data_IF_800766882476
#
_entry.id   IF_800766882476
#
_cell.length_a   1.000
_cell.length_b   1.000
_cell.length_c   1.000
_cell.angle_alpha   90.00
_cell.angle_beta   90.00
_cell.angle_gamma   90.00
#
_symmetry.space_group_name_H-M   'P 1'
#
loop_
_entity.id
_entity.type
_entity.pdbx_description
1 polymer ?
#
# COMPACT_ATOMS: atom_id res chain seq x y z
N UNK A 1 -21.27 16.99 0.52
CA UNK A 1 -22.36 16.03 1.60
C UNK A 1 -22.42 16.55 3.20
N UNK A 2 -21.48 16.75 3.65
CA UNK A 2 -21.38 17.53 5.11
C UNK A 2 -22.13 18.61 5.14
N UNK A 3 -23.04 19.21 4.28
CA UNK A 3 -23.67 20.16 4.96
C UNK A 3 -25.31 19.49 4.49
N UNK A 4 -25.57 18.44 3.92
CA UNK A 4 -26.69 17.88 4.00
C UNK A 4 -26.80 16.78 5.33
N UNK A 5 -25.51 16.57 5.64
CA UNK A 5 -25.66 15.47 7.17
C UNK A 5 -26.00 16.80 8.15
N UNK A 6 -25.62 17.83 8.29
CA UNK A 6 -25.71 18.99 9.12
C UNK A 6 -27.05 19.22 9.41
N UNK A 7 -27.62 19.45 8.20
CA UNK A 7 -29.24 20.05 8.15
C UNK A 7 -30.33 18.81 8.46
N UNK A 8 -29.64 16.99 8.08
CA UNK A 8 -30.03 15.96 8.85
C UNK A 8 -30.01 15.74 10.37
N UNK A 9 -29.51 16.71 10.82
CA UNK A 9 -28.62 16.66 12.49
C UNK A 9 -29.65 17.66 13.07
N UNK A 10 -29.80 18.78 12.38
CA UNK A 10 -30.08 19.80 13.25
C UNK A 10 -31.26 20.45 12.88
N UNK A 11 -32.24 19.72 11.82
CA UNK A 11 -33.66 20.18 11.56
C UNK A 11 -34.36 18.62 10.95
N UNK A 12 -33.59 17.36 11.40
CA UNK A 12 -34.92 16.27 11.39
C UNK A 12 -34.63 15.37 12.36
N UNK A 13 -33.10 15.04 12.58
CA UNK A 13 -33.16 14.15 13.50
C UNK A 13 -31.29 14.37 14.64
N UNK A 14 -31.76 15.00 15.70
CA UNK A 14 -30.55 15.09 16.49
C UNK A 14 -29.51 13.98 17.17
N UNK A 15 -30.30 13.22 17.14
CA UNK A 15 -29.53 11.52 17.04
C UNK A 15 -28.36 11.20 16.68
N UNK A 16 -28.27 11.67 15.23
CA UNK A 16 -27.32 11.23 13.89
C UNK A 16 -26.01 11.60 14.69
N UNK A 17 -24.70 10.45 14.70
CA UNK A 17 -23.56 10.67 14.74
C UNK A 17 -22.61 10.58 13.73
N UNK A 18 -21.81 11.70 13.36
CA UNK A 18 -20.95 11.71 12.43
C UNK A 18 -19.74 12.86 12.60
N UNK A 19 -18.23 12.51 12.61
CA UNK A 19 -16.85 13.12 12.59
C UNK A 19 -16.74 14.37 12.06
N UNK A 20 -16.49 15.55 12.08
CA UNK A 20 -16.69 16.78 11.33
C UNK A 20 -15.60 17.58 11.80
N UNK A 21 -15.11 18.77 11.18
CA UNK A 21 -13.99 20.19 11.67
C UNK A 21 -13.98 20.66 10.70
N UNK A 22 -12.90 20.91 9.93
CA UNK A 22 -12.55 21.95 9.90
C UNK A 22 -13.68 22.81 7.90
N UNK A 23 -14.18 21.82 7.33
CA UNK A 23 -15.19 21.92 6.30
C UNK A 23 -14.37 22.58 5.09
N UNK A 24 -12.69 22.14 4.55
CA UNK A 24 -11.63 22.95 3.58
C UNK A 24 -10.85 21.65 3.19
N UNK A 25 -11.22 20.07 3.55
CA UNK A 25 -10.37 19.52 3.31
C UNK A 25 -9.37 19.00 3.68
N UNK A 26 -8.73 19.63 4.56
CA UNK A 26 -7.30 19.55 5.11
C UNK A 26 -7.22 18.50 6.76
N UNK A 27 -8.34 18.33 7.77
CA UNK A 27 -8.29 17.91 8.88
C UNK A 27 -8.27 16.11 8.90
N UNK A 28 -9.22 16.08 8.11
CA UNK A 28 -9.58 13.88 7.84
C UNK A 28 -10.54 13.77 8.31
N UNK A 29 -10.98 14.45 9.28
CA UNK A 29 -12.14 14.04 10.51
C UNK A 29 -13.37 13.35 9.66
N UNK A 30 -14.15 13.82 8.49
CA UNK A 30 -14.74 13.49 8.16
C UNK A 30 -15.38 12.53 6.87
N UNK A 31 -14.07 11.59 6.65
CA UNK A 31 -13.79 10.57 5.93
C UNK A 31 -15.13 9.58 6.12
N UNK A 32 -15.75 9.39 5.60
CA UNK A 32 -16.68 8.21 5.21
C UNK A 32 -16.92 7.38 4.02
N UNK A 33 -17.58 6.17 3.80
CA UNK A 33 -17.93 5.77 2.36
C UNK A 33 -19.25 6.18 2.32
N UNK A 34 -18.78 6.83 0.77
CA UNK A 34 -20.05 7.38 0.45
C UNK A 34 -20.54 6.42 -1.05
N UNK A 35 -21.53 5.74 -1.85
CA UNK A 35 -21.91 5.61 -2.74
C UNK A 35 -20.62 3.84 -2.65
N UNK A 36 -20.02 3.46 -1.72
CA UNK A 36 -19.24 2.35 -1.78
C UNK A 36 -17.65 2.78 -1.42
N UNK A 37 -17.45 3.89 -1.62
CA UNK A 37 -16.11 4.36 -1.64
C UNK A 37 -15.85 5.30 -0.64
N UNK A 38 -14.53 5.19 0.31
CA UNK A 38 -14.29 5.91 1.54
C UNK A 38 -13.78 7.29 0.89
N UNK A 39 -14.29 8.84 1.50
CA UNK A 39 -13.87 9.87 0.95
C UNK A 39 -14.62 11.08 2.19
N UNK A 40 -13.77 12.03 1.71
CA UNK A 40 -14.41 13.19 2.70
C UNK A 40 -16.12 13.99 2.60
N UNK A 41 -16.51 14.15 3.34
CA UNK A 41 -18.12 14.27 3.09
C UNK A 41 -18.16 15.60 2.72
N UNK A 42 -16.77 16.53 3.41
CA UNK A 42 -16.28 17.93 3.12
C UNK A 42 -16.42 18.21 1.44
N UNK A 43 -15.52 17.27 0.91
CA UNK A 43 -14.68 17.75 -0.52
C UNK A 43 -16.18 17.01 -1.49
N UNK A 44 -16.99 16.04 -1.55
CA UNK A 44 -17.53 15.90 -1.89
C UNK A 44 -19.20 16.54 -2.60
N UNK A 45 -19.13 16.94 -3.57
CA UNK A 45 -20.51 17.34 -3.62
C UNK A 45 -21.51 16.39 -4.09
N UNK A 46 -23.11 17.19 -3.72
CA UNK A 46 -24.40 15.98 -4.02
C UNK A 46 -24.38 15.89 -5.45
N UNK A 47 -24.29 17.37 -5.97
CA UNK A 47 -24.32 17.02 -7.70
C UNK A 47 -23.71 16.07 -8.38
N UNK A 48 -22.02 16.18 -7.90
CA UNK A 48 -21.18 15.33 -8.92
C UNK A 48 -21.35 14.01 -8.79
N UNK A 49 -22.01 13.45 -7.00
CA UNK A 49 -22.00 12.17 -6.91
C UNK A 49 -23.35 11.43 -7.29
N UNK A 50 -24.32 12.75 -7.21
CA UNK A 50 -25.48 11.99 -8.27
C UNK A 50 -25.25 11.96 -9.82
N UNK A 51 -25.16 12.72 -10.47
CA UNK A 51 -24.09 12.16 -11.68
C UNK A 51 -23.36 11.07 -12.25
N UNK A 52 -22.83 10.58 -10.86
CA UNK A 52 -21.78 9.40 -11.08
C UNK A 52 -22.34 8.18 -10.75
N UNK A 53 -23.87 8.57 -10.28
CA UNK A 53 -24.51 7.07 -9.41
C UNK A 53 -25.12 7.44 -11.15
N UNK A 54 -25.88 8.51 -12.22
CA UNK A 54 -26.50 8.07 -13.09
C UNK A 54 -25.85 7.56 -14.18
N UNK A 55 -24.35 7.90 -14.02
CA UNK A 55 -23.57 7.42 -15.55
C UNK A 55 -23.10 5.52 -15.09
N UNK A 56 -22.92 5.38 -13.96
CA UNK A 56 -22.79 3.81 -13.33
C UNK A 56 -24.43 2.83 -13.63
N UNK A 57 -25.87 3.74 -13.49
CA UNK A 57 -26.80 2.88 -13.23
C UNK A 57 -27.33 2.99 -14.24
N UNK A 58 -26.82 3.95 -15.71
CA UNK A 58 -27.59 3.98 -16.71
C UNK A 58 -29.12 4.79 -16.74
N UNK A 59 -29.02 5.59 -15.80
CA UNK A 59 -30.10 6.30 -15.28
C UNK A 59 -30.42 7.74 -16.06
N UNK A 60 -31.84 7.98 -16.22
CA UNK A 60 -31.87 9.26 -16.88
C UNK A 60 -31.64 10.49 -16.22
N UNK A 61 -31.78 11.58 -17.04
CA UNK A 61 -31.55 12.92 -16.01
C UNK A 61 -32.45 13.35 -14.77
N UNK A 62 -33.88 12.63 -15.45
CA UNK A 62 -35.16 12.75 -14.46
C UNK A 62 -35.49 11.88 -13.49
N UNK A 63 -34.44 10.48 -13.84
CA UNK A 63 -34.34 9.59 -12.12
C UNK A 63 -33.28 10.56 -11.04
N UNK A 64 -33.89 10.72 -10.34
CA UNK A 64 -33.26 10.81 -8.71
C UNK A 64 -32.29 9.59 -8.22
N UNK A 65 -31.31 9.12 -8.09
CA UNK A 65 -30.47 8.07 -7.62
C UNK A 65 -30.45 7.97 -6.34
N UNK A 66 -30.66 7.04 -5.46
CA UNK A 66 -30.68 7.21 -3.57
C UNK A 66 -29.26 6.81 -3.42
N UNK A 67 -28.40 8.15 -2.80
CA UNK A 67 -27.14 8.40 -2.46
C UNK A 67 -26.79 7.39 -0.77
N UNK A 68 -25.72 6.78 -1.19
CA UNK A 68 -26.00 5.75 0.22
C UNK A 68 -24.69 6.76 0.86
N UNK A 69 -24.59 7.00 2.06
CA UNK A 69 -23.51 6.99 2.82
C UNK A 69 -23.32 6.11 4.38
N UNK A 70 -22.21 5.37 4.65
CA UNK A 70 -21.79 4.12 5.78
C UNK A 70 -20.86 4.99 6.40
N UNK A 71 -20.70 4.44 7.60
CA UNK A 71 -19.44 4.03 8.11
C UNK A 71 -18.04 3.41 7.02
N UNK A 72 -16.77 4.31 7.40
CA UNK A 72 -15.96 3.81 6.75
C UNK A 72 -15.67 2.32 7.60
N UNK A 73 -15.33 1.37 6.26
CA UNK A 73 -15.01 -0.05 6.41
C UNK A 73 -13.49 -0.33 7.74
N UNK A 74 -13.35 -1.73 7.63
CA UNK A 74 -12.31 -1.63 8.34
C UNK A 74 -11.80 -1.38 10.09
N UNK A 75 -12.95 -0.78 10.21
CA UNK A 75 -13.12 -0.18 11.44
C UNK A 75 -14.65 -0.35 12.28
N UNK A 76 -14.21 -0.57 13.87
CA UNK A 76 -15.38 -1.00 14.71
C UNK A 76 -16.32 0.15 14.03
N UNK A 77 -17.61 -0.11 14.22
CA UNK A 77 -18.87 1.27 14.04
C UNK A 77 -19.20 1.40 15.94
N UNK A 78 -18.89 2.53 16.01
CA UNK A 78 -18.89 3.11 17.49
C UNK A 78 -20.84 3.24 17.83
N UNK A 79 -20.85 4.51 16.70
CA UNK A 79 -22.26 4.90 16.36
C UNK A 79 -22.40 5.37 15.23
N UNK A 80 -23.76 5.38 14.23
CA UNK A 80 -23.68 5.62 13.19
C UNK A 80 -22.96 5.81 12.23
N UNK A 81 -22.52 7.06 11.69
CA UNK A 81 -20.89 7.51 11.08
C UNK A 81 -19.68 7.26 12.01
N UNK A 82 -19.46 7.07 13.16
CA UNK A 82 -18.39 7.51 13.76
C UNK A 82 -17.90 5.82 14.35
N UNK A 83 -16.82 6.04 13.64
CA UNK A 83 -15.56 4.51 13.80
C UNK A 83 -14.64 4.77 14.61
N UNK A 84 -14.20 3.61 15.54
CA UNK A 84 -12.84 3.55 16.19
C UNK A 84 -11.56 3.47 15.67
N UNK A 85 -11.23 4.22 15.61
CA UNK A 85 -9.49 4.40 14.76
C UNK A 85 -8.64 3.90 15.29
N UNK A 86 -8.75 3.43 16.60
CA UNK A 86 -7.50 2.96 17.78
C UNK A 86 -5.92 2.41 16.67
N UNK A 87 -6.91 1.15 16.22
CA UNK A 87 -6.06 0.23 15.13
C UNK A 87 -5.05 0.79 14.20
N UNK A 88 -6.05 1.88 13.81
CA UNK A 88 -5.21 2.47 12.71
C UNK A 88 -4.16 3.85 13.49
N UNK A 89 -4.48 4.24 14.57
CA UNK A 89 -3.44 4.94 14.98
C UNK A 89 -1.91 4.05 15.76
N UNK A 90 -2.40 2.91 16.16
CA UNK A 90 -1.63 1.43 16.98
C UNK A 90 -0.69 1.53 15.31
N UNK A 91 -0.89 1.17 14.27
CA UNK A 91 -0.73 1.03 13.26
C UNK A 91 0.25 2.09 13.39
N UNK A 92 0.42 3.29 13.00
CA UNK A 92 0.85 4.19 12.95
C UNK A 92 2.15 4.48 13.39
N UNK A 93 1.68 4.27 14.61
CA UNK A 93 2.79 4.32 15.84
C UNK A 93 3.71 3.09 15.60
N UNK A 94 3.12 1.96 15.27
CA UNK A 94 4.01 0.93 14.68
C UNK A 94 5.35 0.59 13.59
N UNK A 95 5.33 2.11 12.79
CA UNK A 95 6.51 2.39 11.88
C UNK A 95 6.89 3.99 12.11
N UNK A 96 6.91 4.18 13.61
CA UNK A 96 7.94 5.11 14.12
C UNK A 96 7.81 6.59 13.36
N UNK A 97 6.82 6.49 13.31
CA UNK A 97 6.97 8.17 11.54
C UNK A 97 7.32 9.29 12.09
N UNK A 98 8.54 9.37 12.59
CA UNK A 98 8.90 10.67 13.46
C UNK A 98 10.01 10.78 13.15
N UNK A 99 11.18 11.71 12.49
CA UNK A 99 12.46 11.76 12.43
C UNK A 99 13.33 10.94 13.42
N UNK A 100 14.41 9.88 13.59
CA UNK A 100 15.32 9.84 14.93
C UNK A 100 16.57 10.33 14.31
N UNK A 101 17.10 10.80 15.15
CA UNK A 101 18.83 10.94 14.84
C UNK A 101 19.52 10.85 16.11
N UNK A 102 20.45 9.83 16.03
CA UNK A 102 21.37 9.82 16.83
C UNK A 102 22.68 10.64 17.48
N UNK A 103 21.95 11.60 16.82
CA UNK A 103 23.39 13.01 17.09
C UNK A 103 22.50 13.69 18.84
N UNK A 104 23.59 13.25 19.55
CA UNK A 104 24.04 13.79 20.55
C UNK A 104 23.69 14.88 21.29
N UNK A 105 23.32 15.44 20.33
CA UNK A 105 23.72 17.02 20.31
C UNK A 105 22.45 17.61 19.21
N UNK A 106 21.60 18.25 19.67
CA UNK A 106 20.48 18.93 18.73
C UNK A 106 21.16 20.17 18.15
N UNK A 107 21.42 20.10 16.96
CA UNK A 107 22.37 21.23 16.02
C UNK A 107 21.66 22.42 16.53
N UNK A 108 22.70 23.83 16.74
CA UNK A 108 22.52 25.02 16.72
C UNK A 108 20.99 25.76 15.65
N UNK A 109 21.20 25.36 14.45
CA UNK A 109 20.55 25.60 13.43
C UNK A 109 19.32 24.83 12.97
N UNK A 110 18.30 24.70 12.31
CA UNK A 110 17.68 23.68 11.38
C UNK A 110 18.73 22.40 10.27
N UNK A 111 18.11 21.20 10.45
CA UNK A 111 19.12 20.48 10.48
C UNK A 111 18.70 20.77 8.56
N UNK A 112 20.47 20.67 7.19
CA UNK A 112 20.16 21.20 6.34
C UNK A 112 19.32 19.95 5.04
N UNK A 113 18.78 20.72 4.47
CA UNK A 113 17.94 19.36 3.49
C UNK A 113 17.79 20.42 2.20
N UNK A 114 18.27 19.51 1.34
CA UNK A 114 18.19 20.25 -0.51
C UNK A 114 17.04 19.98 -0.89
N UNK A 115 16.65 21.17 -1.59
CA UNK A 115 15.60 21.26 -2.43
C UNK A 115 14.36 19.35 -3.09
N UNK A 116 15.93 18.25 -3.53
CA UNK A 116 15.53 17.57 -4.22
C UNK A 116 15.37 16.48 -2.98
N UNK A 117 16.03 16.47 -2.03
CA UNK A 117 15.67 15.51 -0.77
C UNK A 117 14.21 15.70 -0.23
N UNK A 118 13.92 17.09 -0.12
CA UNK A 118 12.20 17.96 0.69
C UNK A 118 11.59 16.91 -0.32
N UNK A 119 11.70 17.20 -2.07
CA UNK A 119 10.96 17.01 -2.59
C UNK A 119 10.21 15.57 -3.11
N UNK A 120 10.88 14.90 -2.80
CA UNK A 120 10.86 12.95 -2.52
C UNK A 120 9.84 13.01 -1.38
N UNK A 121 9.58 13.89 0.07
CA UNK A 121 8.82 14.09 1.11
C UNK A 121 7.30 14.19 0.87
N UNK A 122 7.86 15.26 -0.39
CA UNK A 122 6.32 16.31 -0.84
C UNK A 122 4.91 15.21 -0.89
N UNK A 123 5.09 14.11 -1.30
CA UNK A 123 3.85 12.96 -1.54
C UNK A 123 3.19 12.38 -0.12
N UNK A 124 3.80 11.78 0.31
CA UNK A 124 3.52 11.21 2.35
C UNK A 124 3.56 12.66 2.88
N UNK A 125 4.31 13.77 2.73
CA UNK A 125 4.17 14.73 3.79
C UNK A 125 2.61 15.23 3.61
N UNK A 126 1.94 15.09 2.26
CA UNK A 126 0.28 15.92 2.07
C UNK A 126 -0.74 14.81 3.19
N UNK A 127 -0.44 13.22 3.32
CA UNK A 127 -1.53 12.89 3.89
C UNK A 127 -1.95 12.98 5.49
N UNK A 128 -2.98 13.50 5.39
CA UNK A 128 -3.74 14.10 6.60
C UNK A 128 -4.45 12.88 7.34
N UNK A 129 -4.18 12.01 7.19
CA UNK A 129 -4.65 10.76 8.19
C UNK A 129 -5.90 10.49 8.56
N UNK A 130 -6.65 10.63 7.32
CA UNK A 130 -8.03 10.61 7.26
C UNK A 130 -8.23 8.65 6.93
N UNK A 131 -7.89 7.96 7.39
CA UNK A 131 -8.38 6.79 6.78
C UNK A 131 -8.91 6.03 6.05
N UNK A 132 -9.12 6.99 4.51
CA UNK A 132 -9.96 6.45 3.77
C UNK A 132 -9.24 5.29 3.02
N UNK A 133 -7.94 5.43 2.64
CA UNK A 133 -7.35 4.63 2.41
C UNK A 133 -6.92 2.74 3.03
N UNK A 134 -7.28 3.10 4.23
CA UNK A 134 -7.20 2.24 5.48
C UNK A 134 -8.68 1.21 4.99
N UNK A 135 -10.05 2.18 5.58
CA UNK A 135 -10.76 1.40 4.99
C UNK A 135 -11.42 1.01 4.40
N UNK A 136 -10.69 0.89 2.81
CA UNK A 136 -11.02 0.34 1.71
C UNK A 136 -10.33 -0.62 1.09
N UNK A 137 -8.78 -1.28 2.03
CA UNK A 137 -7.87 -1.73 1.94
C UNK A 137 -8.47 -3.29 2.18
N UNK A 138 -8.47 -4.07 1.27
CA UNK A 138 -8.52 -5.74 1.46
C UNK A 138 -7.72 -6.25 1.63
N UNK A 139 -6.38 -5.76 2.00
CA UNK A 139 -5.02 -6.50 2.72
C UNK A 139 -5.52 -6.23 3.93
N UNK A 140 -5.60 -5.05 4.69
CA UNK A 140 -6.39 -4.99 6.13
C UNK A 140 -7.73 -5.96 6.54
N UNK A 141 -8.88 -6.03 5.86
CA UNK A 141 -9.78 -6.47 6.01
C UNK A 141 -9.44 -8.32 5.87
N UNK A 142 -8.60 -8.89 4.92
CA UNK A 142 -8.12 -10.29 5.44
C UNK A 142 -6.83 -10.70 6.49
N UNK A 143 -6.21 -9.99 6.62
CA UNK A 143 -4.88 -9.81 7.82
C UNK A 143 -5.20 -8.89 8.70
N UNK A 144 -6.32 -8.91 9.68
CA UNK A 144 -5.90 -7.42 11.02
C UNK A 144 -4.15 -7.18 11.14
N UNK A 145 -3.38 -7.99 11.02
CA UNK A 145 -2.05 -7.49 11.88
C UNK A 145 -0.89 -7.15 10.58
N UNK A 146 -1.87 -6.71 9.50
CA UNK A 146 -1.43 -6.10 8.26
C UNK A 146 -1.14 -4.40 8.21
N UNK A 147 -0.24 -3.77 9.10
CA UNK A 147 -0.58 -2.46 9.72
C UNK A 147 -1.09 -1.43 8.58
N UNK A 148 -1.17 -2.06 7.08
CA UNK A 148 -2.14 -1.07 6.23
C UNK A 148 -1.63 0.29 5.51
N UNK A 149 -2.49 0.88 4.67
CA UNK A 149 -1.55 1.69 3.98
C UNK A 149 -1.02 2.99 4.09
N UNK A 150 -1.57 3.72 5.17
CA UNK A 150 -0.96 4.48 5.84
C UNK A 150 0.18 5.06 6.41
N UNK A 151 0.21 3.32 7.61
CA UNK A 151 1.36 3.69 8.02
C UNK A 151 2.48 3.29 7.62
N UNK A 152 2.50 2.05 6.23
CA UNK A 152 3.49 2.31 5.27
C UNK A 152 3.95 3.78 4.45
N UNK A 153 2.47 4.13 3.91
CA UNK A 153 3.55 5.21 3.28
C UNK A 153 3.61 6.18 4.07
N UNK A 154 3.47 6.43 5.71
CA UNK A 154 4.34 7.50 6.28
C UNK A 154 5.97 6.60 6.51
N UNK A 155 6.12 5.04 6.47
CA UNK A 155 7.37 4.53 6.71
C UNK A 155 7.82 4.72 5.78
N UNK A 156 7.51 5.41 4.54
CA UNK A 156 8.19 5.47 3.30
C UNK A 156 9.20 6.78 3.28
N UNK A 157 8.19 7.85 4.05
CA UNK A 157 8.78 9.39 4.30
C UNK A 157 10.01 8.73 5.12
N UNK A 158 10.08 8.20 6.35
CA UNK A 158 11.42 7.66 7.04
C UNK A 158 12.15 6.83 6.35
N UNK A 159 12.26 6.59 5.05
CA UNK A 159 13.48 5.82 4.46
C UNK A 159 13.77 6.90 3.49
N UNK A 160 13.50 7.99 3.12
CA UNK A 160 13.58 8.87 2.28
C UNK A 160 14.31 10.25 3.11
N UNK A 161 13.63 10.30 4.08
CA UNK A 161 14.34 11.78 4.78
C UNK A 161 15.60 11.65 4.71
N UNK A 162 15.96 12.76 4.31
CA UNK A 162 17.70 12.98 4.87
C UNK A 162 18.20 12.38 6.03
N UNK A 163 17.02 13.32 7.03
CA UNK A 163 17.78 14.05 8.12
C UNK A 163 17.23 12.41 9.31
N UNK A 164 16.59 11.44 8.98
CA UNK A 164 16.57 10.39 9.68
C UNK A 164 17.94 9.23 9.60
N UNK A 165 18.80 8.54 10.74
CA UNK A 165 19.78 7.95 11.06
C UNK A 165 19.11 6.63 10.96
N UNK A 166 17.80 5.95 11.23
CA UNK A 166 17.30 4.83 11.24
C UNK A 166 17.21 4.29 10.65
N UNK A 167 17.44 4.50 9.11
CA UNK A 167 17.01 3.87 7.65
C UNK A 167 17.12 2.37 7.79
N UNK A 168 18.11 2.26 8.12
CA UNK A 168 18.61 -0.11 8.14
C UNK A 168 17.63 -0.86 9.34
N UNK A 169 17.10 0.26 10.24
CA UNK A 169 16.51 -0.38 11.22
C UNK A 169 15.28 -0.39 10.74
N UNK A 170 14.82 0.67 10.65
CA UNK A 170 13.41 0.95 9.92
C UNK A 170 13.27 -0.04 9.13
N UNK A 171 13.90 -0.87 7.60
CA UNK A 171 14.36 -1.55 6.93
C UNK A 171 13.70 -2.77 7.23
N UNK A 172 14.32 -3.13 8.46
CA UNK A 172 14.62 -4.15 8.88
C UNK A 172 12.92 -4.36 9.34
N UNK A 173 12.36 -3.39 10.56
CA UNK A 173 10.82 -3.43 11.01
C UNK A 173 9.92 -3.32 9.81
N UNK A 174 10.18 -3.07 8.89
CA UNK A 174 9.19 -2.87 7.30
C UNK A 174 8.80 -4.07 6.94
N UNK A 175 9.96 -4.83 6.51
CA UNK A 175 10.48 -6.24 5.89
C UNK A 175 9.36 -7.40 6.85
N UNK A 176 9.24 -7.11 7.98
CA UNK A 176 8.49 -8.11 8.54
C UNK A 176 6.81 -8.92 8.88
N UNK A 177 7.39 -9.81 8.30
CA UNK A 177 6.06 -10.93 7.69
C UNK A 177 5.42 -10.06 6.74
N UNK A 178 4.12 -10.90 7.14
CA UNK A 178 2.89 -10.24 5.79
C UNK A 178 2.10 -9.10 7.10
N UNK A 179 2.39 -8.71 8.04
CA UNK A 179 2.37 -7.51 9.34
C UNK A 179 3.23 -6.11 8.39
N UNK A 180 4.30 -6.26 7.82
CA UNK A 180 5.25 -5.06 7.07
C UNK A 180 4.32 -4.72 5.87
N UNK A 181 5.26 -4.80 4.72
CA UNK A 181 5.05 -4.31 2.78
C UNK A 181 4.30 -5.73 2.72
N UNK A 182 5.00 -6.57 2.87
CA UNK A 182 4.86 -7.88 1.83
C UNK A 182 3.23 -8.03 2.50
N UNK A 183 2.39 -7.91 3.35
CA UNK A 183 1.36 -7.76 3.31
C UNK A 183 0.55 -7.32 2.68
N UNK A 184 0.55 -6.29 1.65
CA UNK A 184 0.27 -5.22 0.48
C UNK A 184 0.15 -6.41 -0.77
N UNK A 185 -0.87 -6.40 -1.17
CA UNK A 185 -1.50 -7.27 -2.39
C UNK A 185 -1.64 -6.57 -3.43
N UNK A 186 -1.23 -4.93 -3.52
CA UNK A 186 -1.24 -4.59 -4.95
C UNK A 186 -3.19 -4.19 -5.49
N UNK A 187 -3.85 -3.89 -4.64
CA UNK A 187 -5.49 -3.83 -5.38
C UNK A 187 -5.30 -2.68 -5.70
N UNK A 188 -4.68 -1.72 -5.33
CA UNK A 188 -4.42 -0.07 -5.99
C UNK A 188 -5.68 1.01 -5.37
N UNK A 189 -6.73 -0.23 -4.66
CA UNK A 189 -7.84 0.98 -3.66
C UNK A 189 -7.45 1.72 -3.03
N UNK A 190 -6.53 1.54 -2.46
CA UNK A 190 -5.96 3.16 -1.40
C UNK A 190 -5.25 4.48 -2.17
N UNK A 191 -5.07 3.60 -3.57
CA UNK A 191 -4.58 5.28 -4.20
C UNK A 191 -5.67 5.68 -4.81
N UNK A 192 -6.73 4.96 -5.65
CA UNK A 192 -8.15 5.60 -5.71
C UNK A 192 -8.90 5.99 -4.79
N UNK A 193 -9.32 5.70 -3.72
CA UNK A 193 -9.69 6.63 -2.80
C UNK A 193 -9.37 7.53 -2.08
N UNK A 194 -7.57 8.21 -2.20
CA UNK A 194 -7.06 8.64 -1.60
C UNK A 194 -7.46 10.34 -1.88
N UNK A 195 -8.16 11.55 -1.18
CA UNK A 195 -8.68 12.58 -0.85
C UNK A 195 -7.18 14.00 -1.37
N UNK A 196 -6.55 13.34 -1.23
CA UNK A 196 -4.82 14.18 -1.44
C UNK A 196 -4.26 13.53 -1.71
N UNK A 197 -4.21 12.68 -3.03
CA UNK A 197 -3.44 11.90 -3.93
C UNK A 197 -1.75 11.17 -3.54
N UNK A 198 -1.72 11.16 -2.40
CA UNK A 198 -1.02 10.50 -1.84
C UNK A 198 0.02 9.59 -2.18
N UNK A 199 -0.99 8.49 -3.30
CA UNK A 199 -0.62 7.62 -3.95
C UNK A 199 -0.16 6.33 -3.08
N UNK A 200 -0.64 5.63 -2.24
CA UNK A 200 -0.10 5.04 -0.81
C UNK A 200 0.55 3.56 -1.31
N UNK A 201 -0.16 3.15 -2.02
CA UNK A 201 0.75 1.77 -3.55
C UNK A 201 1.74 2.05 -3.47
N UNK A 202 2.02 3.20 -4.00
CA UNK A 202 3.36 3.89 -4.69
C UNK A 202 4.58 4.33 -3.78
N UNK A 203 3.96 4.72 -2.69
CA UNK A 203 5.10 4.86 -1.53
C UNK A 203 5.00 3.63 -0.93
N UNK A 204 4.32 2.01 -0.48
CA UNK A 204 4.75 1.03 -0.36
C UNK A 204 5.48 0.00 -1.43
N UNK A 205 5.86 0.65 -2.31
CA UNK A 205 6.53 0.15 -3.31
C UNK A 205 7.54 1.20 -3.81
N UNK A 206 8.27 2.08 -2.89
CA UNK A 206 9.18 2.77 -2.66
C UNK A 206 9.86 1.91 -1.64
N UNK A 207 9.38 1.74 -0.85
CA UNK A 207 9.97 0.76 0.43
C UNK A 207 10.28 -0.70 -0.01
N UNK A 208 8.98 -0.89 -0.96
CA UNK A 208 9.40 -2.34 -1.38
C UNK A 208 10.74 -2.40 -1.85
N UNK A 209 11.07 -1.27 -3.22
CA UNK A 209 12.66 -1.44 -3.80
C UNK A 209 13.80 -1.03 -2.98
N UNK A 210 13.61 0.15 -1.72
CA UNK A 210 14.71 0.53 -0.69
C UNK A 210 14.99 -1.07 0.07
N UNK A 211 13.92 -1.79 0.15
CA UNK A 211 14.37 -3.41 0.74
C UNK A 211 15.02 -4.32 0.41
N UNK A 212 14.51 -4.33 -1.29
CA UNK A 212 15.37 -4.96 -2.39
C UNK A 212 16.50 -4.89 -2.94
N UNK A 213 16.85 -3.62 -3.21
CA UNK A 213 18.17 -2.95 -2.62
C UNK A 213 19.54 -3.10 -1.94
N UNK A 214 18.34 -3.06 -0.69
CA UNK A 214 19.90 -3.56 0.60
C UNK A 214 20.12 -5.07 0.77
N UNK A 215 18.79 -5.41 0.86
CA UNK A 215 19.27 -6.73 1.49
C UNK A 215 19.34 -8.06 0.24
N UNK A 216 19.68 -8.85 0.67
CA UNK A 216 20.38 -10.30 0.17
C UNK A 216 19.27 -11.30 -0.36
N UNK A 217 19.42 -11.52 -1.48
CA UNK A 217 18.41 -12.61 -2.21
C UNK A 217 17.61 -13.94 -1.01
N UNK A 218 18.67 -13.96 0.00
CA UNK A 218 18.49 -15.16 1.11
C UNK A 218 18.06 -14.49 2.49
N UNK A 219 17.97 -13.32 2.50
CA UNK A 219 17.61 -12.56 3.13
C UNK A 219 16.01 -12.80 3.91
N UNK A 220 14.94 -13.12 3.13
CA UNK A 220 13.81 -13.45 3.37
C UNK A 220 13.34 -14.21 1.90
N UNK A 221 11.97 -14.84 2.48
CA UNK A 221 11.49 -15.95 1.13
C UNK A 221 10.36 -14.58 0.40
N UNK A 222 10.18 -13.74 0.54
CA UNK A 222 9.55 -12.18 -0.06
C UNK A 222 10.81 -11.78 -1.08
N UNK A 223 12.04 -11.42 -0.16
CA UNK A 223 13.00 -10.37 -1.27
C UNK A 223 13.54 -12.00 -2.18
N UNK A 224 13.60 -12.76 -1.98
CA UNK A 224 14.13 -14.13 -2.62
C UNK A 224 12.91 -14.07 -3.42
N UNK A 225 11.61 -14.34 -3.45
CA UNK A 225 10.78 -14.29 -4.52
C UNK A 225 10.51 -12.98 -5.13
N UNK A 226 10.87 -12.09 -5.23
CA UNK A 226 10.88 -11.20 -6.12
C UNK A 226 12.68 -11.04 -6.77
N UNK A 227 13.75 -11.13 -6.21
CA UNK A 227 14.86 -11.07 -7.09
C UNK A 227 14.97 -12.21 -7.88
N UNK A 228 14.40 -13.73 -7.73
CA UNK A 228 14.45 -14.59 -8.32
C UNK A 228 13.31 -14.70 -9.76
N UNK A 229 12.18 -13.94 -9.23
CA UNK A 229 11.21 -13.93 -10.37
C UNK A 229 12.07 -13.02 -11.48
N UNK A 230 12.47 -11.36 -10.99
CA UNK A 230 13.48 -10.57 -12.06
C UNK A 230 14.43 -11.82 -12.44
N UNK A 231 15.17 -12.29 -12.04
CA UNK A 231 16.18 -13.18 -12.83
C UNK A 231 15.96 -14.07 -13.97
N UNK A 232 14.69 -14.56 -13.63
CA UNK A 232 14.37 -16.29 -14.46
C UNK A 232 13.37 -15.02 -15.19
N UNK A 233 12.94 -13.80 -14.97
CA UNK A 233 12.17 -12.64 -16.50
C UNK A 233 13.59 -12.79 -17.32
N UNK A 234 14.65 -12.11 -16.68
CA UNK A 234 16.53 -11.64 -17.41
C UNK A 234 16.74 -12.51 -18.43
N UNK A 235 16.24 -14.26 -17.94
CA UNK A 235 17.29 -15.29 -18.23
C UNK A 235 15.93 -15.87 -19.49
N UNK A 236 14.97 -16.09 -19.72
CA UNK A 236 14.01 -16.98 -20.10
C UNK A 236 13.03 -15.85 -20.90
N UNK A 237 12.68 -14.38 -20.45
CA UNK A 237 11.62 -13.68 -21.08
C UNK A 237 10.10 -13.39 -20.52
N UNK A 238 10.13 -14.61 -19.71
CA UNK A 238 8.96 -14.68 -18.73
C UNK A 238 9.59 -15.79 -17.57
N UNK A 239 8.95 -15.96 -16.28
CA UNK A 239 9.00 -16.69 -15.55
C UNK A 239 9.10 -18.40 -15.79
N UNK A 240 10.04 -19.13 -15.77
CA UNK A 240 10.06 -20.44 -15.61
C UNK A 240 9.91 -21.21 -14.20
N UNK A 241 8.31 -21.32 -14.38
CA UNK A 241 8.14 -22.16 -13.04
C UNK A 241 8.35 -22.94 -12.14
N UNK A 242 9.28 -23.83 -13.21
CA UNK A 242 9.41 -25.40 -12.52
C UNK A 242 10.96 -24.86 -11.76
N UNK A 243 11.65 -23.65 -12.35
CA UNK A 243 12.93 -23.04 -11.51
C UNK A 243 11.86 -22.07 -10.10
N UNK A 244 11.46 -21.56 -10.60
CA UNK A 244 10.95 -20.95 -9.26
C UNK A 244 10.27 -21.17 -8.13
N UNK A 245 9.37 -22.20 -8.54
CA UNK A 245 9.07 -23.26 -6.80
C UNK A 245 10.60 -23.56 -6.04
N UNK A 246 10.85 -24.59 -6.99
CA UNK A 246 12.38 -24.36 -6.04
C UNK A 246 13.44 -23.81 -5.83
N UNK A 247 13.48 -22.49 -6.66
CA UNK A 247 14.70 -21.52 -6.28
C UNK A 247 14.12 -20.80 -4.68
N UNK A 248 12.64 -20.34 -4.85
CA UNK A 248 12.00 -19.56 -3.89
C UNK A 248 11.71 -20.66 -2.36
N UNK A 249 11.29 -21.78 -2.74
CA UNK A 249 10.87 -22.49 -1.65
C UNK A 249 11.81 -23.30 -1.14
N UNK A 250 12.80 -23.87 -1.87
CA UNK A 250 13.87 -24.70 -1.08
C UNK A 250 15.20 -23.85 -1.18
N UNK A 251 15.10 -22.41 -1.59
CA UNK A 251 16.41 -21.86 -0.95
C UNK A 251 17.56 -21.96 -1.84
N UNK A 252 17.32 -22.37 -2.89
CA UNK A 252 18.32 -22.73 -3.91
C UNK A 252 18.83 -24.34 -3.03
N UNK A 253 17.88 -25.23 -2.95
CA UNK A 253 18.40 -26.25 -2.15
C UNK A 253 19.03 -26.05 -0.75
N UNK A 254 19.26 -25.20 -0.54
CA UNK A 254 19.57 -24.94 0.84
C UNK A 254 18.84 -25.48 1.80
N UNK A 255 17.28 -25.26 1.74
CA UNK A 255 16.08 -25.47 2.46
C UNK A 255 15.51 -26.95 2.45
N UNK A 256 15.90 -27.79 2.78
CA UNK A 256 15.31 -29.44 2.60
C UNK A 256 14.00 -29.61 2.78
N UNK A 257 13.72 -28.73 3.94
CA UNK A 257 12.27 -29.04 4.38
C UNK A 257 11.27 -28.34 3.98
N UNK A 258 11.69 -26.37 3.11
CA UNK A 258 10.97 -26.11 1.98
C UNK A 258 10.80 -26.75 1.10
N UNK A 259 12.00 -27.31 0.48
CA UNK A 259 11.94 -28.18 -0.98
C UNK A 259 10.90 -29.66 -0.98
N UNK A 260 10.58 -29.95 0.27
CA UNK A 260 10.39 -31.73 0.79
C UNK A 260 8.28 -30.96 0.75
N UNK A 261 8.39 -29.70 1.39
CA UNK A 261 6.85 -29.24 1.22
C UNK A 261 6.07 -29.35 -0.05
N UNK A 262 6.92 -29.47 -1.09
CA UNK A 262 6.56 -28.90 -2.89
C UNK A 262 6.30 -30.24 -3.11
N UNK A 263 6.57 -31.58 -2.38
CA UNK A 263 6.45 -32.97 -2.80
C UNK A 263 5.22 -33.68 -3.15
N UNK A 264 3.82 -32.83 -2.15
CA UNK A 264 2.49 -33.12 -2.60
C UNK A 264 1.76 -32.72 -3.72
N UNK A 265 2.14 -31.11 -4.00
CA UNK A 265 1.96 -30.25 -4.70
C UNK A 265 3.00 -31.13 -6.29
N UNK A 266 4.00 -31.33 -6.21
CA UNK A 266 4.59 -31.99 -7.83
C UNK A 266 3.64 -33.43 -7.99
N UNK A 267 3.64 -34.11 -6.94
CA UNK A 267 3.14 -35.27 -7.68
C UNK A 267 1.65 -35.00 -7.96
N UNK A 268 0.65 -34.52 -7.49
CA UNK A 268 -0.81 -33.57 -7.82
C UNK A 268 -0.63 -33.44 -9.33
N UNK A 269 0.55 -32.82 -9.55
CA UNK A 269 0.93 -32.45 -10.90
C UNK A 269 1.16 -33.28 -12.25
N UNK A 270 1.62 -34.20 -11.46
CA UNK A 270 2.27 -35.68 -12.45
C UNK A 270 0.93 -36.12 -12.36
N UNK A 271 0.33 -36.10 -11.57
CA UNK A 271 -1.07 -37.35 -12.06
C UNK A 271 -1.84 -36.20 -12.92
N UNK A 272 -1.93 -35.72 -12.76
CA UNK A 272 -2.70 -34.21 -13.61
C UNK A 272 -2.23 -34.02 -14.84
N UNK A 273 -1.32 -34.24 -15.38
CA UNK A 273 -0.59 -34.13 -16.55
C UNK A 273 -0.20 -32.65 -16.63
N UNK A 274 -0.22 -32.08 -15.68
CA UNK A 274 0.14 -30.54 -15.39
C UNK A 274 1.90 -30.23 -15.42
N UNK A 275 2.49 -31.24 -14.62
CA UNK A 275 3.88 -30.60 -14.45
C UNK A 275 4.39 -30.22 -15.87
N UNK A 276 5.22 -29.00 -15.73
CA UNK A 276 6.20 -28.56 -16.82
C UNK A 276 7.14 -29.27 -17.31
N UNK A 277 7.82 -30.19 -18.32
CA UNK A 277 8.66 -31.11 -18.20
C UNK A 277 9.83 -29.87 -19.32
N UNK A 278 9.39 -29.08 -20.35
CA UNK A 278 9.74 -27.88 -21.17
C UNK A 278 10.01 -26.88 -20.75
N UNK A 279 10.68 -25.62 -21.20
CA UNK A 279 10.68 -24.40 -20.94
C UNK A 279 11.18 -23.58 -22.22
N UNK A 280 10.45 -23.07 -22.85
CA UNK A 280 10.78 -22.32 -24.02
C UNK A 280 10.47 -20.93 -23.69
N UNK A 281 11.66 -20.61 -24.10
CA UNK A 281 11.88 -18.90 -24.05
C UNK A 281 11.72 -17.83 -24.74
N UNK A 282 10.86 -16.77 -24.31
CA UNK A 282 10.31 -15.86 -25.15
C UNK A 282 11.20 -15.24 -26.20
N UNK A 283 10.60 -14.99 -28.08
CA UNK A 283 11.08 -14.38 -28.75
C UNK A 283 12.07 -13.52 -28.11
N UNK A 284 11.45 -12.01 -27.41
CA UNK A 284 11.61 -10.62 -27.02
C UNK A 284 12.48 -11.27 -25.88
N UNK A 285 13.54 -12.23 -25.74
CA UNK A 285 14.20 -12.49 -24.38
C UNK A 285 15.60 -11.56 -24.68
N UNK A 286 16.14 -11.52 -25.59
CA UNK A 286 17.60 -10.60 -25.65
C UNK A 286 16.92 -8.99 -25.31
N UNK A 287 15.40 -8.30 -25.67
CA UNK A 287 15.58 -7.27 -25.68
C UNK A 287 14.84 -6.80 -24.02
N UNK A 288 14.13 -7.85 -23.51
CA UNK A 288 13.89 -7.96 -21.79
C UNK A 288 15.18 -8.24 -21.26
N UNK A 289 16.29 -8.86 -21.53
CA UNK A 289 17.73 -8.89 -20.37
C UNK A 289 18.22 -7.35 -20.93
N UNK A 290 18.60 -6.80 -22.17
CA UNK A 290 19.12 -5.78 -22.47
C UNK A 290 18.60 -4.49 -21.59
N UNK A 291 17.01 -4.44 -21.44
CA UNK A 291 16.49 -3.72 -21.10
C UNK A 291 16.27 -3.78 -18.89
N UNK A 292 16.38 -5.08 -18.40
CA UNK A 292 16.60 -5.44 -17.00
C UNK A 292 18.09 -5.01 -16.92
N UNK A 293 19.01 -5.64 -17.78
CA UNK A 293 20.68 -4.80 -17.44
C UNK A 293 20.86 -3.14 -17.78
N UNK A 294 19.98 -2.66 -18.88
CA UNK A 294 20.21 -1.30 -18.72
C UNK A 294 19.38 -0.26 -17.34
N UNK A 295 18.54 -0.97 -16.74
CA UNK A 295 17.94 -0.50 -15.53
C UNK A 295 19.27 -0.53 -14.46
N UNK A 296 19.33 -1.97 -14.13
CA UNK A 296 20.45 -2.25 -13.32
C UNK A 296 21.74 -1.61 -13.21
N UNK A 297 22.00 -0.83 -14.29
CA UNK A 297 23.19 0.15 -14.84
C UNK A 297 23.02 1.25 -14.37
N UNK A 298 21.96 1.87 -14.66
CA UNK A 298 21.25 3.18 -14.09
C UNK A 298 20.92 3.60 -12.76
N UNK A 299 20.31 2.33 -11.93
CA UNK A 299 20.67 2.16 -10.17
C UNK A 299 22.06 1.94 -9.96
N UNK A 300 22.93 1.44 -10.63
CA UNK A 300 24.05 1.60 -9.78
C UNK A 300 24.96 2.85 -10.11
N UNK A 301 24.97 3.49 -11.01
CA UNK A 301 25.12 4.99 -11.67
C UNK A 301 24.63 5.99 -10.24
N UNK A 302 23.23 6.13 -10.00
CA UNK A 302 22.38 6.92 -9.21
C UNK A 302 23.06 6.43 -7.70
N UNK A 303 23.62 5.59 -7.27
CA UNK A 303 23.72 5.11 -5.96
C UNK A 303 25.34 5.76 -5.47
#
# INVERSE_FOLDING_TARGET
>A
ILTCLDRIKWEQDGTLGYRKNCRNTICGSCSMRINGRSTLACKENVGAELARLRQIHGLSDEEIPAMTIAPMGNMPVIKDLVVDMRKFWDNLDAVDPYVSTQARQIPEREFSQSPQEREKLSHSGNCILCGACYSECNAVEVNPDFVGPHALAKAQRMVDDSRDDRTETRIAQYEQGTDGVWGCTRCYYCNSVCPMEVAPLDRIGEVKQAILSRRDGNASRAVRHRKTLVELVRDGGWVDERKFGVQVVGNYFRDLRGLLSLAPLGLRMLVCGKFPLSFEKSEGTEEVRSLIDSVRELEAQNR
#
